data_IF_855891374292
#
_entry.id   IF_855891374292
#
_cell.length_a   1.000
_cell.length_b   1.000
_cell.length_c   1.000
_cell.angle_alpha   90.00
_cell.angle_beta   90.00
_cell.angle_gamma   90.00
#
_symmetry.space_group_name_H-M   'P 1'
#
loop_
_entity.id
_entity.type
_entity.pdbx_description
1 polymer ?
#
# COMPACT_ATOMS: atom_id res chain seq x y z
N UNK A 1 56.33 -78.86 44.11
CA UNK A 1 54.95 -78.26 43.36
C UNK A 1 55.37 -76.95 42.70
N UNK A 2 55.28 -77.78 41.02
CA UNK A 2 54.22 -78.11 40.13
C UNK A 2 53.26 -77.48 40.30
N UNK A 3 53.11 -75.95 38.89
CA UNK A 3 51.44 -75.64 38.80
C UNK A 3 52.07 -75.27 36.88
N UNK A 4 50.75 -76.01 36.39
CA UNK A 4 50.91 -75.72 34.95
C UNK A 4 50.60 -74.26 34.22
N UNK A 5 50.52 -74.23 33.33
CA UNK A 5 50.18 -73.09 31.90
C UNK A 5 48.73 -73.51 31.93
N UNK A 6 47.82 -72.42 32.19
CA UNK A 6 46.48 -72.93 31.28
C UNK A 6 46.46 -71.89 30.29
N UNK A 7 46.42 -72.77 29.27
CA UNK A 7 45.94 -72.51 27.69
C UNK A 7 44.32 -71.50 27.78
N UNK A 8 44.19 -70.17 27.49
CA UNK A 8 43.08 -69.25 27.08
C UNK A 8 42.86 -69.52 25.24
N UNK A 9 41.91 -70.47 24.81
CA UNK A 9 41.17 -70.31 23.99
C UNK A 9 40.45 -69.38 23.35
N UNK A 10 41.18 -68.98 22.30
CA UNK A 10 40.11 -67.59 21.46
C UNK A 10 38.91 -68.21 21.24
N UNK A 11 37.73 -67.67 22.06
CA UNK A 11 36.57 -67.77 20.84
C UNK A 11 36.42 -66.53 20.67
N UNK A 12 36.16 -66.38 18.47
CA UNK A 12 36.20 -65.23 17.96
C UNK A 12 34.57 -65.14 17.56
N UNK A 13 34.18 -64.06 18.19
CA UNK A 13 32.43 -63.23 17.96
C UNK A 13 31.82 -63.64 16.25
N UNK A 14 30.65 -64.37 16.89
CA UNK A 14 30.40 -64.41 15.39
C UNK A 14 30.09 -63.04 14.36
N UNK A 15 29.85 -62.81 12.85
CA UNK A 15 30.25 -61.84 12.10
C UNK A 15 28.51 -60.87 12.64
N UNK A 16 28.43 -59.50 12.65
CA UNK A 16 27.27 -58.56 12.76
C UNK A 16 27.00 -58.74 11.28
N UNK A 17 25.35 -59.48 11.06
CA UNK A 17 25.01 -59.38 10.14
C UNK A 17 24.19 -57.49 10.10
N UNK A 18 24.83 -56.50 9.15
CA UNK A 18 24.42 -55.31 9.21
C UNK A 18 23.32 -55.47 8.05
N UNK A 19 21.69 -55.27 8.81
CA UNK A 19 20.29 -55.33 7.96
C UNK A 19 20.64 -53.64 7.61
N UNK A 20 20.24 -53.80 6.19
CA UNK A 20 20.12 -52.15 5.88
C UNK A 20 18.81 -51.01 6.14
N UNK A 21 18.93 -50.58 7.27
CA UNK A 21 18.32 -50.46 8.19
C UNK A 21 17.89 -48.44 7.81
N UNK A 22 18.74 -47.98 7.21
CA UNK A 22 19.19 -46.85 6.73
C UNK A 22 18.43 -46.72 5.48
N UNK A 23 17.94 -47.31 4.39
CA UNK A 23 16.93 -47.61 3.48
C UNK A 23 15.64 -46.71 4.04
N UNK A 24 14.48 -47.42 4.53
CA UNK A 24 13.76 -47.76 5.59
C UNK A 24 13.08 -46.44 6.31
N UNK A 25 14.02 -45.69 6.28
CA UNK A 25 13.82 -44.79 7.45
C UNK A 25 13.63 -43.18 6.16
N UNK A 26 14.64 -43.24 5.28
CA UNK A 26 14.59 -42.21 4.48
C UNK A 26 12.92 -42.18 3.47
N UNK A 27 12.56 -43.27 2.98
CA UNK A 27 11.49 -43.46 2.28
C UNK A 27 9.74 -42.96 3.71
N UNK A 28 10.04 -43.49 4.64
CA UNK A 28 8.52 -42.72 5.72
C UNK A 28 8.86 -41.43 6.04
N UNK A 29 9.89 -40.87 5.85
CA UNK A 29 10.04 -39.18 6.02
C UNK A 29 9.53 -38.68 5.02
N UNK A 30 9.78 -39.16 3.38
CA UNK A 30 9.11 -38.85 2.54
C UNK A 30 8.25 -38.25 2.16
N UNK A 31 7.55 -39.80 2.77
CA UNK A 31 5.97 -39.88 2.48
C UNK A 31 5.12 -38.85 3.60
N UNK A 32 5.91 -38.85 4.71
CA UNK A 32 5.75 -38.20 5.44
C UNK A 32 5.35 -36.56 5.38
N UNK A 33 6.14 -36.10 4.75
CA UNK A 33 6.49 -34.61 4.23
C UNK A 33 5.62 -34.67 2.94
N UNK A 34 4.99 -35.10 1.98
CA UNK A 34 4.07 -35.03 0.99
C UNK A 34 2.52 -34.84 1.05
N UNK A 35 2.40 -35.84 2.55
CA UNK A 35 1.11 -35.81 3.28
C UNK A 35 0.67 -34.48 3.97
N UNK A 36 1.73 -34.07 4.50
CA UNK A 36 1.66 -32.76 5.63
C UNK A 36 1.06 -31.53 4.76
N UNK A 37 1.88 -31.60 3.55
CA UNK A 37 2.43 -30.91 2.74
C UNK A 37 0.80 -29.81 1.72
N UNK A 38 0.23 -31.62 1.48
CA UNK A 38 -0.85 -31.34 1.00
C UNK A 38 -2.04 -30.95 1.57
N UNK A 39 -1.91 -31.53 2.56
CA UNK A 39 -3.23 -31.21 3.51
C UNK A 39 -2.71 -29.51 4.22
N UNK A 40 -2.08 -28.99 4.14
CA UNK A 40 -1.78 -27.65 4.42
C UNK A 40 -1.67 -26.57 3.44
N UNK A 41 -1.92 -27.20 1.79
CA UNK A 41 -2.39 -26.49 0.67
C UNK A 41 -3.68 -26.66 0.30
N UNK A 42 -4.60 -27.18 1.14
CA UNK A 42 -5.78 -27.68 0.49
C UNK A 42 -6.75 -26.66 1.85
N UNK A 43 -6.17 -26.95 2.76
CA UNK A 43 -6.84 -25.86 3.95
C UNK A 43 -6.37 -24.59 3.97
N UNK A 44 -5.68 -24.10 2.95
CA UNK A 44 -5.20 -22.77 2.78
C UNK A 44 -5.77 -21.99 1.21
N UNK A 45 -5.80 -23.01 0.60
CA UNK A 45 -7.11 -22.95 -0.41
C UNK A 45 -8.68 -22.40 -0.07
N UNK A 46 -8.76 -23.52 0.78
CA UNK A 46 -10.63 -23.45 1.51
C UNK A 46 -10.65 -22.20 2.19
N UNK A 47 -9.70 -21.85 2.71
CA UNK A 47 -9.54 -20.72 4.12
C UNK A 47 -9.87 -18.93 3.19
N UNK A 48 -8.99 -19.29 1.87
CA UNK A 48 -8.98 -18.12 0.69
C UNK A 48 -10.22 -18.01 -0.03
N UNK A 49 -10.98 -18.73 -0.72
CA UNK A 49 -12.13 -18.85 -1.40
C UNK A 49 -13.45 -17.90 -0.51
N UNK A 50 -13.42 -18.48 1.18
CA UNK A 50 -14.44 -18.08 2.01
C UNK A 50 -14.14 -16.97 2.58
N UNK A 51 -12.54 -16.59 3.02
CA UNK A 51 -12.53 -15.24 3.86
C UNK A 51 -12.33 -14.25 2.55
N UNK A 52 -12.57 -14.59 0.87
CA UNK A 52 -12.41 -13.61 -0.09
C UNK A 52 -14.13 -13.23 -0.11
N UNK A 53 -14.75 -14.17 -0.24
CA UNK A 53 -16.00 -14.24 -0.26
C UNK A 53 -16.75 -13.60 0.97
N UNK A 54 -15.72 -13.45 2.05
CA UNK A 54 -16.73 -12.91 3.55
C UNK A 54 -16.43 -11.19 2.92
N UNK A 55 -15.36 -11.17 2.56
CA UNK A 55 -14.92 -9.64 2.56
C UNK A 55 -15.90 -9.05 1.46
N UNK A 56 -15.68 -9.56 -0.06
CA UNK A 56 -16.83 -9.28 -0.40
C UNK A 56 -18.71 -9.70 -0.51
N UNK A 57 -18.75 -10.15 0.61
CA UNK A 57 -20.11 -10.22 1.33
C UNK A 57 -20.32 -9.52 2.62
N UNK A 58 -19.19 -9.21 3.07
CA UNK A 58 -18.80 -8.30 4.18
C UNK A 58 -18.60 -6.42 4.11
N UNK A 59 -18.50 -6.37 2.91
CA UNK A 59 -18.51 -5.00 2.89
C UNK A 59 -19.95 -4.95 2.54
N UNK A 60 -20.39 -4.87 3.34
CA UNK A 60 -21.52 -3.40 4.15
C UNK A 60 -21.65 -2.66 2.74
N UNK A 61 -22.51 -2.57 2.39
CA UNK A 61 -23.10 -1.27 2.08
C UNK A 61 -22.70 -0.32 2.94
N UNK A 62 -21.77 0.60 2.30
CA UNK A 62 -21.08 1.73 2.25
C UNK A 62 -22.61 2.51 1.49
N UNK A 63 -23.55 3.47 2.53
CA UNK A 63 -24.93 4.02 1.98
C UNK A 63 -24.06 4.54 0.86
N UNK A 64 -24.28 4.54 -0.56
CA UNK A 64 -23.93 5.15 -1.88
C UNK A 64 -24.71 6.65 -1.35
N UNK A 65 -24.00 7.52 -0.86
CA UNK A 65 -24.03 8.96 -0.26
C UNK A 65 -24.47 9.23 -2.22
N UNK A 66 -26.17 9.48 -1.76
CA UNK A 66 -27.16 9.57 -2.50
C UNK A 66 -26.38 10.27 -3.30
N UNK A 67 -25.99 10.15 -4.63
CA UNK A 67 -25.48 11.12 -5.84
C UNK A 67 -27.38 11.97 -5.59
N UNK A 68 -27.06 13.06 -5.58
CA UNK A 68 -27.82 14.40 -5.27
C UNK A 68 -28.24 14.83 -6.60
N UNK A 69 -29.26 14.19 -7.31
CA UNK A 69 -29.73 14.46 -8.64
C UNK A 69 -30.39 16.33 -8.38
N UNK A 70 -29.24 16.84 -9.05
CA UNK A 70 -29.82 18.20 -9.21
C UNK A 70 -31.40 18.37 -9.74
N UNK A 71 -32.34 18.12 -8.82
CA UNK A 71 -33.43 19.12 -8.92
C UNK A 71 -32.85 20.34 -9.15
N UNK A 72 -33.81 21.44 -9.85
CA UNK A 72 -33.54 23.06 -9.94
C UNK A 72 -33.73 23.49 -8.33
N UNK A 73 -33.34 23.13 -7.42
CA UNK A 73 -33.29 23.12 -5.99
C UNK A 73 -32.90 25.24 -6.13
N UNK A 74 -34.06 25.55 -4.65
CA UNK A 74 -33.76 26.76 -4.61
C UNK A 74 -31.89 27.08 -3.89
N UNK A 75 -31.27 27.65 -4.08
CA UNK A 75 -30.36 28.06 -3.53
C UNK A 75 -29.84 28.34 -2.18
N UNK A 76 -29.10 27.21 -1.88
CA UNK A 76 -29.58 27.01 -0.36
C UNK A 76 -27.71 26.72 0.20
N UNK A 77 -27.71 27.13 1.82
CA UNK A 77 -25.98 27.20 2.12
C UNK A 77 -25.85 25.80 2.40
N UNK A 78 -24.47 25.84 1.40
CA UNK A 78 -24.46 23.69 2.08
C UNK A 78 -22.55 24.17 2.66
N UNK A 79 -22.32 25.30 3.08
CA UNK A 79 -21.26 24.81 3.70
C UNK A 79 -20.75 24.01 4.66
N UNK A 80 -22.13 23.95 5.51
CA UNK A 80 -22.00 22.47 6.76
C UNK A 80 -22.07 21.03 6.01
N UNK A 81 -22.37 20.99 4.76
CA UNK A 81 -21.66 19.49 4.24
C UNK A 81 -20.82 19.95 3.27
N UNK A 82 -19.94 20.56 2.77
CA UNK A 82 -18.32 20.85 1.95
C UNK A 82 -17.71 20.52 3.58
N UNK A 83 -17.87 20.62 4.46
CA UNK A 83 -17.09 21.31 5.59
C UNK A 83 -17.25 19.38 6.18
N UNK A 84 -18.65 18.57 6.13
CA UNK A 84 -18.27 17.59 6.80
C UNK A 84 -17.39 16.52 5.29
N UNK A 85 -17.56 16.96 4.26
CA UNK A 85 -16.93 16.18 2.93
C UNK A 85 -15.54 16.51 3.27
N UNK A 86 -14.58 17.24 3.95
CA UNK A 86 -13.52 17.60 3.60
C UNK A 86 -13.19 16.75 5.54
N UNK A 87 -13.94 16.83 6.34
CA UNK A 87 -13.79 16.22 7.71
C UNK A 87 -13.48 14.59 7.27
N UNK A 88 -14.54 14.34 6.27
CA UNK A 88 -14.84 12.99 6.15
C UNK A 88 -13.11 12.05 5.41
N UNK A 89 -12.56 12.62 5.03
CA UNK A 89 -11.08 12.60 4.36
C UNK A 89 -9.61 12.54 5.60
N UNK A 90 -10.17 13.88 5.98
CA UNK A 90 -9.27 14.45 7.21
C UNK A 90 -8.97 13.30 8.37
N UNK A 91 -9.53 13.02 8.53
CA UNK A 91 -9.38 12.48 10.20
C UNK A 91 -8.96 11.34 9.77
N UNK A 92 -8.93 10.04 8.68
CA UNK A 92 -8.59 9.17 8.18
C UNK A 92 -7.45 9.32 7.77
N UNK A 93 -6.81 10.37 7.01
CA UNK A 93 -5.67 10.89 6.79
C UNK A 93 -4.60 10.83 7.85
N UNK A 94 -5.02 11.71 8.73
CA UNK A 94 -4.77 11.91 9.94
C UNK A 94 -4.36 10.64 11.07
N UNK A 95 -5.06 9.51 10.84
CA UNK A 95 -4.97 8.47 11.08
C UNK A 95 -3.65 7.62 10.51
N UNK A 96 -3.82 7.17 9.18
CA UNK A 96 -3.42 6.67 8.65
C UNK A 96 -1.70 7.00 8.73
N UNK A 97 -1.52 8.64 8.34
CA UNK A 97 -0.23 9.23 8.51
C UNK A 97 0.32 9.25 9.80
N UNK A 98 -0.33 8.54 11.10
CA UNK A 98 0.33 8.26 12.05
C UNK A 98 0.53 7.06 12.33
N UNK A 99 0.25 5.94 11.65
CA UNK A 99 0.46 4.64 11.42
C UNK A 99 1.61 4.35 10.64
N UNK A 100 2.25 5.32 9.70
CA UNK A 100 2.82 4.92 8.98
C UNK A 100 4.50 5.55 8.98
N UNK A 101 4.65 6.22 10.41
CA UNK A 101 5.94 6.18 10.94
C UNK A 101 6.33 4.90 11.62
N UNK A 102 5.40 4.27 12.54
CA UNK A 102 5.83 3.38 13.46
C UNK A 102 6.38 2.08 12.21
N UNK A 103 5.17 1.47 11.31
CA UNK A 103 4.99 0.91 10.04
C UNK A 103 5.81 0.40 9.14
N UNK A 104 6.09 2.39 8.72
CA UNK A 104 6.76 2.20 7.01
C UNK A 104 8.72 2.53 7.30
N UNK A 105 8.24 3.47 8.26
CA UNK A 105 9.69 4.00 8.64
C UNK A 105 10.57 3.51 9.80
N UNK A 106 10.16 3.34 10.91
CA UNK A 106 11.03 2.27 12.02
C UNK A 106 10.79 0.61 12.40
N UNK A 107 9.94 0.50 11.54
CA UNK A 107 10.41 -0.85 11.24
C UNK A 107 10.61 -1.02 9.73
N UNK A 108 11.01 -0.67 9.21
CA UNK A 108 11.45 -0.41 7.82
C UNK A 108 12.46 -1.61 7.72
N UNK A 109 12.18 -2.88 6.71
CA UNK A 109 13.09 -3.62 6.19
C UNK A 109 14.79 -3.69 5.99
N UNK A 110 16.11 -3.98 6.79
CA UNK A 110 17.29 -3.83 6.77
C UNK A 110 17.48 -4.52 5.63
N UNK A 111 18.65 -3.91 4.99
CA UNK A 111 18.95 -4.98 4.02
C UNK A 111 20.00 -5.61 4.53
N UNK A 112 20.01 -6.90 3.90
CA UNK A 112 20.83 -7.84 4.64
C UNK A 112 21.91 -7.89 3.27
N UNK A 113 23.28 -9.12 3.87
CA UNK A 113 24.88 -9.14 3.02
C UNK A 113 24.27 -10.08 1.80
N UNK A 114 23.20 -11.03 1.88
CA UNK A 114 22.89 -11.74 1.28
C UNK A 114 21.64 -11.58 0.48
N UNK A 115 21.02 -10.63 0.35
CA UNK A 115 20.14 -10.02 -0.57
C UNK A 115 20.36 -10.15 -2.04
N UNK A 116 19.37 -10.68 -2.98
CA UNK A 116 19.21 -10.20 -3.75
C UNK A 116 18.96 -8.55 -5.02
N UNK A 117 19.81 -8.57 -5.65
CA UNK A 117 19.70 -6.79 -6.23
C UNK A 117 18.02 -6.28 -5.98
N UNK A 118 17.15 -7.34 -6.51
CA UNK A 118 15.68 -7.27 -6.36
C UNK A 118 14.89 -6.96 -5.03
N UNK A 119 15.41 -7.78 -4.54
CA UNK A 119 15.10 -7.52 -2.59
C UNK A 119 15.45 -6.36 -2.08
N UNK A 120 17.08 -5.95 -2.28
CA UNK A 120 17.84 -4.83 -1.95
C UNK A 120 16.66 -3.59 -2.37
N UNK A 121 16.48 -3.35 -3.87
CA UNK A 121 14.95 -2.81 -4.38
C UNK A 121 13.97 -2.45 -3.78
N UNK A 122 13.30 -3.39 -3.46
CA UNK A 122 12.23 -3.43 -2.83
C UNK A 122 12.28 -3.09 -1.77
N UNK A 123 13.35 -3.16 -0.60
CA UNK A 123 13.82 -2.74 0.54
C UNK A 123 13.65 -1.33 0.61
N UNK A 124 14.42 -0.55 -0.57
CA UNK A 124 14.76 0.50 -1.05
C UNK A 124 13.39 1.29 -1.39
N UNK A 125 12.49 0.65 -2.10
CA UNK A 125 11.33 1.08 -2.31
C UNK A 125 10.46 1.63 -1.14
N UNK A 126 10.00 0.26 -0.26
CA UNK A 126 9.24 0.36 1.09
C UNK A 126 9.50 1.59 1.44
N UNK A 127 11.04 1.98 1.74
CA UNK A 127 10.85 3.34 2.54
C UNK A 127 10.62 5.00 1.99
N UNK A 128 10.81 4.29 0.34
CA UNK A 128 10.40 6.01 -0.39
C UNK A 128 9.02 5.98 -0.37
N UNK A 129 8.43 4.67 -0.86
CA UNK A 129 6.92 4.63 -0.49
C UNK A 129 6.37 5.23 0.80
N UNK A 130 7.12 4.66 1.82
CA UNK A 130 6.59 5.21 3.40
C UNK A 130 6.59 6.59 3.62
N UNK A 131 7.87 7.39 3.13
CA UNK A 131 8.01 8.48 3.11
C UNK A 131 7.21 9.49 2.40
N UNK A 132 6.77 9.15 1.01
CA UNK A 132 6.37 9.96 0.02
C UNK A 132 4.43 9.50 0.12
N UNK A 133 3.66 8.30 0.90
CA UNK A 133 2.72 8.12 1.54
C UNK A 133 2.28 9.22 2.88
N UNK A 134 3.52 9.42 3.72
CA UNK A 134 3.25 9.84 5.01
C UNK A 134 3.31 11.56 4.49
N UNK A 135 3.91 12.00 3.83
CA UNK A 135 3.87 13.57 3.09
C UNK A 135 2.61 13.66 2.55
N UNK A 136 2.33 12.43 1.82
CA UNK A 136 0.45 12.69 0.90
C UNK A 136 -0.30 12.97 1.93
N UNK A 137 -0.11 12.12 2.87
CA UNK A 137 -1.39 11.96 3.99
C UNK A 137 -1.49 13.65 4.96
N UNK A 138 0.28 14.02 5.34
CA UNK A 138 -0.05 15.63 5.72
C UNK A 138 -0.73 16.55 4.56
N UNK A 139 -0.56 16.18 3.28
CA UNK A 139 -0.62 17.21 2.55
C UNK A 139 -2.58 17.08 2.11
N UNK A 140 -3.44 16.12 2.65
CA UNK A 140 -4.37 15.82 3.00
C UNK A 140 -4.87 16.66 3.78
N UNK A 141 -4.26 16.30 5.25
CA UNK A 141 -4.62 17.05 6.17
C UNK A 141 -4.81 18.70 6.19
N UNK A 142 -3.84 19.17 5.25
CA UNK A 142 -3.43 20.27 5.09
C UNK A 142 -4.22 20.94 4.36
N UNK A 143 -4.79 20.47 3.15
CA UNK A 143 -5.42 21.30 2.05
C UNK A 143 -7.24 21.23 2.54
N UNK A 144 -7.47 19.77 3.13
CA UNK A 144 -8.83 19.87 4.19
C UNK A 144 -8.93 20.89 5.29
N UNK A 145 -7.98 20.86 6.45
CA UNK A 145 -7.99 21.88 7.05
C UNK A 145 -8.12 23.14 6.86
N UNK A 146 -7.54 23.61 5.49
CA UNK A 146 -7.31 25.09 4.92
C UNK A 146 -8.81 25.54 4.67
N UNK A 147 -9.17 24.23 3.71
CA UNK A 147 -10.90 24.51 3.31
C UNK A 147 -11.51 24.42 4.25
N UNK A 148 -11.77 23.65 5.59
CA UNK A 148 -13.03 23.92 6.54
C UNK A 148 -12.36 25.13 6.79
N UNK A 149 -11.43 25.69 7.31
CA UNK A 149 -11.36 27.18 7.70
C UNK A 149 -11.81 27.98 7.21
N UNK A 150 -11.38 28.28 5.98
CA UNK A 150 -11.94 29.27 4.80
C UNK A 150 -13.42 28.67 4.83
N UNK A 151 -13.99 27.90 4.74
CA UNK A 151 -15.40 28.09 5.22
C UNK A 151 -16.22 28.54 5.78
N UNK A 152 -15.42 28.78 7.28
CA UNK A 152 -16.02 28.62 8.65
C UNK A 152 -15.51 30.34 8.56
N UNK A 153 -14.76 31.11 8.30
CA UNK A 153 -14.02 32.81 8.22
C UNK A 153 -14.87 33.36 7.21
N UNK A 154 -15.13 32.78 6.22
CA UNK A 154 -15.89 34.05 4.77
C UNK A 154 -17.50 32.97 4.59
N UNK A 155 -18.06 33.79 4.42
CA UNK A 155 -19.61 33.67 3.87
C UNK A 155 -19.70 33.03 2.42
N UNK A 156 -20.24 31.43 2.45
CA UNK A 156 -20.26 31.30 1.65
C UNK A 156 -21.36 31.62 0.69
N UNK A 157 -21.37 31.65 -0.83
CA UNK A 157 -22.44 32.13 -1.66
C UNK A 157 -23.38 30.62 -1.59
N UNK A 158 -24.96 31.07 -2.00
CA UNK A 158 -25.73 30.26 -1.74
C UNK A 158 -25.52 29.26 -3.35
N UNK A 159 -25.67 28.26 -3.35
CA UNK A 159 -25.13 27.24 -4.65
C UNK A 159 -26.27 26.35 -4.61
N UNK A 160 -26.32 25.85 -5.71
CA UNK A 160 -27.54 24.78 -6.16
C UNK A 160 -26.98 23.42 -5.55
N UNK A 161 -25.93 23.06 -4.61
CA UNK A 161 -25.17 22.22 -4.20
C UNK A 161 -23.84 21.90 -3.85
N UNK A 162 -23.92 21.11 -2.91
CA UNK A 162 -22.21 21.01 -2.44
C UNK A 162 -21.13 21.10 -3.27
N UNK A 163 -21.51 20.15 -5.04
CA UNK A 163 -20.24 20.15 -6.07
C UNK A 163 -20.42 21.55 -6.45
N UNK A 164 -21.47 22.46 -6.51
CA UNK A 164 -21.15 23.42 -6.96
C UNK A 164 -20.27 24.45 -6.17
N UNK A 165 -20.57 24.31 -5.03
CA UNK A 165 -20.04 25.32 -4.10
C UNK A 165 -18.79 25.10 -4.06
N UNK A 166 -17.87 23.94 -4.29
CA UNK A 166 -16.96 23.51 -4.36
C UNK A 166 -16.21 23.70 -5.35
N UNK A 167 -16.46 23.55 -6.57
CA UNK A 167 -16.21 23.53 -7.81
C UNK A 167 -15.67 25.46 -8.04
N UNK A 168 -16.59 26.04 -7.67
CA UNK A 168 -16.42 27.42 -7.98
C UNK A 168 -15.10 28.23 -6.81
N UNK A 169 -15.06 27.80 -5.31
CA UNK A 169 -14.56 28.26 -4.42
C UNK A 169 -13.41 27.45 -3.81
N UNK A 170 -13.50 26.71 -3.93
CA UNK A 170 -12.43 25.14 -2.94
C UNK A 170 -12.03 24.16 -4.25
N UNK A 171 -11.84 24.40 -5.59
CA UNK A 171 -11.37 23.71 -6.00
C UNK A 171 -9.98 22.76 -5.66
N UNK A 172 -9.37 23.65 -6.03
CA UNK A 172 -8.00 23.44 -5.76
C UNK A 172 -7.50 22.75 -4.03
N UNK A 173 -8.01 22.99 -2.99
CA UNK A 173 -7.88 22.03 -1.99
C UNK A 173 -9.07 20.61 -1.99
N UNK A 174 -10.56 20.76 -2.62
CA UNK A 174 -10.99 19.42 -3.21
C UNK A 174 -9.77 18.50 -3.86
N UNK A 175 -9.41 18.86 -4.95
CA UNK A 175 -8.35 18.32 -5.94
C UNK A 175 -7.58 17.86 -5.16
N UNK A 176 -6.74 18.61 -4.07
CA UNK A 176 -5.17 18.65 -3.45
C UNK A 176 -5.72 17.33 -2.47
N UNK A 177 -6.74 17.70 -2.02
CA UNK A 177 -7.16 16.36 -0.39
C UNK A 177 -7.67 15.16 -1.05
N UNK A 178 -8.43 15.11 -2.13
CA UNK A 178 -8.49 13.78 -2.25
C UNK A 178 -6.98 12.90 -3.38
N UNK A 179 -6.44 13.77 -4.25
CA UNK A 179 -5.52 13.21 -4.92
C UNK A 179 -4.31 12.53 -3.94
N UNK A 180 -4.04 13.33 -2.69
CA UNK A 180 -3.02 13.17 -1.76
C UNK A 180 -3.69 12.18 -0.70
N UNK A 181 -4.96 12.19 -0.33
CA UNK A 181 -5.49 11.30 0.25
C UNK A 181 -5.29 9.36 -0.86
N UNK A 182 -5.76 9.30 -1.45
CA UNK A 182 -5.86 8.81 -2.52
C UNK A 182 -4.10 7.80 -2.52
N UNK A 183 -2.96 8.63 -2.83
CA UNK A 183 -1.70 8.59 -2.67
C UNK A 183 -0.93 8.15 -1.46
N UNK A 184 -1.64 8.70 -0.21
CA UNK A 184 -1.33 8.17 1.01
C UNK A 184 -1.94 6.48 1.01
N UNK A 185 -3.16 6.25 1.20
CA UNK A 185 -4.00 5.02 1.23
C UNK A 185 -3.14 3.83 0.45
N UNK A 186 -2.95 4.60 -1.05
CA UNK A 186 -2.30 3.43 -2.30
C UNK A 186 -0.80 2.95 -0.97
N UNK A 187 0.39 4.07 -0.95
CA UNK A 187 1.25 3.76 -0.20
C UNK A 187 1.13 3.03 0.65
N UNK A 188 0.23 3.20 1.34
CA UNK A 188 -0.22 2.47 2.92
C UNK A 188 -0.32 1.11 3.04
N UNK A 189 -1.04 0.81 1.89
CA UNK A 189 -1.50 -0.56 1.34
C UNK A 189 -0.35 -1.58 0.96
N UNK A 190 0.60 -0.81 -0.16
CA UNK A 190 1.85 -1.27 -0.54
C UNK A 190 2.94 -1.60 0.72
N UNK A 191 3.01 -0.62 1.68
CA UNK A 191 3.80 -0.74 2.58
C UNK A 191 3.14 -2.00 3.43
N UNK A 192 2.19 -2.24 3.90
CA UNK A 192 1.51 -3.31 4.46
C UNK A 192 1.97 -4.31 3.79
N UNK A 193 1.23 -4.63 2.62
CA UNK A 193 1.67 -5.64 2.15
C UNK A 193 3.14 -5.99 1.71
N UNK A 194 3.89 -5.53 1.54
CA UNK A 194 5.59 -5.69 1.55
C UNK A 194 6.32 -5.83 3.14
N UNK A 195 5.37 -5.09 4.28
CA UNK A 195 6.16 -5.73 5.49
C UNK A 195 5.76 -7.32 5.86
N UNK A 196 4.60 -7.40 5.44
CA UNK A 196 3.76 -9.14 5.57
C UNK A 196 4.61 -10.14 4.51
N UNK A 197 5.44 -9.47 3.33
CA UNK A 197 5.87 -9.92 2.63
C UNK A 197 7.23 -10.10 3.21
N UNK A 198 8.04 -9.29 4.03
CA UNK A 198 9.33 -9.41 4.59
C UNK A 198 9.46 -9.90 5.76
N UNK A 199 7.98 -10.09 6.56
CA UNK A 199 7.74 -10.50 8.13
C UNK A 199 8.23 -12.41 8.25
N UNK A 200 7.10 -12.95 7.15
CA UNK A 200 6.57 -14.18 6.47
C UNK A 200 7.53 -14.97 6.88
N UNK A 201 8.68 -14.71 6.62
CA UNK A 201 9.89 -15.67 6.18
C UNK A 201 9.64 -17.13 5.99
N UNK A 202 8.23 -17.46 5.50
CA UNK A 202 7.90 -18.81 4.72
C UNK A 202 7.82 -18.63 3.16
N UNK A 203 8.34 -19.41 2.20
CA UNK A 203 8.48 -18.89 0.66
C UNK A 203 7.11 -19.70 0.48
N UNK A 204 6.17 -18.18 -0.23
CA UNK A 204 4.97 -18.39 -0.75
C UNK A 204 3.85 -17.23 0.17
N UNK A 205 3.93 -17.29 1.21
CA UNK A 205 2.58 -16.42 1.75
C UNK A 205 3.83 -15.06 1.48
N UNK A 206 4.16 -14.48 1.45
CA UNK A 206 4.73 -12.92 1.15
C UNK A 206 4.23 -12.93 -0.12
N UNK A 207 4.67 -13.62 -1.04
CA UNK A 207 4.00 -13.27 -2.34
C UNK A 207 2.71 -13.37 -2.79
N UNK A 208 1.92 -14.00 -1.57
CA UNK A 208 -0.13 -13.60 -1.31
C UNK A 208 -0.09 -12.30 -0.78
N UNK A 209 0.58 -11.79 0.01
CA UNK A 209 0.69 -10.56 0.90
C UNK A 209 0.78 -9.52 -0.18
N UNK A 210 1.73 -9.74 -0.73
CA UNK A 210 2.06 -8.45 -1.42
C UNK A 210 1.13 -8.23 -2.77
N UNK A 211 0.71 -9.63 -3.44
CA UNK A 211 -0.52 -9.45 -4.18
C UNK A 211 -2.01 -8.95 -3.86
N UNK A 212 -1.82 -8.97 -2.35
CA UNK A 212 -3.50 -8.53 -1.61
C UNK A 212 -3.20 -7.10 -1.83
N UNK A 213 -2.10 -6.89 -1.42
CA UNK A 213 -2.07 -5.17 -0.97
C UNK A 213 -1.84 -4.77 -2.57
N UNK A 214 -1.79 -4.78 -3.66
CA UNK A 214 -1.37 -4.60 -5.00
C UNK A 214 -3.15 -5.04 -5.12
N UNK A 215 -3.48 -6.18 -5.26
CA UNK A 215 -5.00 -6.10 -5.85
C UNK A 215 -6.18 -4.98 -4.56
N UNK A 216 -5.73 -4.81 -3.84
CA UNK A 216 -6.63 -3.89 -3.03
C UNK A 216 -6.23 -2.11 -3.19
N UNK A 217 -5.24 -1.94 -3.96
CA UNK A 217 -4.31 -0.93 -4.39
C UNK A 217 -5.22 -0.80 -5.94
N UNK A 218 -5.50 -1.49 -6.92
CA UNK A 218 -6.15 -1.65 -8.06
C UNK A 218 -7.30 -1.11 -7.70
N UNK A 219 -8.43 -2.01 -6.39
CA UNK A 219 -9.30 -1.58 -6.82
C UNK A 219 -10.13 -0.42 -5.78
N UNK A 220 -9.34 -0.02 -4.91
CA UNK A 220 -9.37 1.82 -4.68
C UNK A 220 -9.56 2.42 -5.75
N UNK A 221 -8.53 2.17 -6.69
CA UNK A 221 -8.69 2.97 -7.82
C UNK A 221 -9.57 3.00 -8.56
N UNK A 222 -10.20 1.57 -8.53
CA UNK A 222 -11.42 1.76 -9.49
C UNK A 222 -12.32 1.79 -9.16
N UNK A 223 -12.95 2.03 -7.82
CA UNK A 223 -13.74 2.55 -7.00
C UNK A 223 -13.59 4.40 -7.17
N UNK A 224 -12.16 4.48 -7.22
CA UNK A 224 -12.36 6.14 -7.47
C UNK A 224 -12.40 6.35 -8.73
N UNK A 225 -12.27 6.06 -9.48
CA UNK A 225 -12.50 6.18 -10.98
C UNK A 225 -13.90 6.13 -11.41
N UNK A 226 -15.05 5.39 -10.97
CA UNK A 226 -16.09 5.35 -10.79
C UNK A 226 -17.27 6.44 -9.81
N UNK A 227 -16.21 6.78 -9.05
CA UNK A 227 -16.91 8.32 -8.31
C UNK A 227 -16.26 9.35 -9.18
N UNK A 228 -15.21 9.54 -9.35
CA UNK A 228 -14.90 10.90 -10.69
C UNK A 228 -16.31 10.78 -11.85
N UNK A 229 -16.08 9.31 -12.56
CA UNK A 229 -16.85 9.44 -13.50
C UNK A 229 -18.46 9.57 -13.60
N UNK A 230 -19.12 9.03 -12.14
CA UNK A 230 -19.99 9.95 -11.97
C UNK A 230 -20.82 11.46 -11.46
N UNK A 231 -19.53 11.73 -10.75
CA UNK A 231 -19.25 13.34 -10.96
C UNK A 231 -19.67 14.17 -12.56
N UNK A 232 -19.08 13.56 -13.64
CA UNK A 232 -19.24 14.41 -14.58
C UNK A 232 -21.08 14.45 -15.01
N UNK A 233 -21.89 13.58 -14.78
CA UNK A 233 -23.29 13.92 -15.42
C UNK A 233 -23.73 15.13 -15.61
N UNK A 234 -23.81 16.50 -15.15
CA UNK A 234 -23.72 17.40 -15.06
C UNK A 234 -23.70 18.00 -16.70
N UNK A 235 -25.00 18.37 -17.16
CA UNK A 235 -24.93 19.16 -18.25
C UNK A 235 -24.15 20.11 -19.05
N UNK A 236 -22.71 20.24 -18.27
CA UNK A 236 -21.91 21.47 -18.57
C UNK A 236 -20.49 20.53 -19.55
N UNK A 237 -20.49 20.54 -20.37
CA UNK A 237 -18.87 20.07 -21.97
C UNK A 237 -17.86 20.44 -21.31
N UNK A 238 -17.56 20.05 -19.37
CA UNK A 238 -16.18 20.21 -19.03
C UNK A 238 -16.32 19.02 -17.56
N UNK A 239 -16.53 17.82 -18.22
CA UNK A 239 -16.22 16.55 -17.05
C UNK A 239 -15.24 16.81 -16.69
N UNK A 240 -15.17 16.82 -15.21
CA UNK A 240 -14.12 17.78 -13.83
C UNK A 240 -12.68 16.57 -14.02
N UNK A 241 -12.84 15.15 -14.36
CA UNK A 241 -11.82 14.43 -14.74
C UNK A 241 -12.93 13.20 -15.51
N UNK A 242 -11.95 12.62 -16.27
CA UNK A 242 -12.37 10.77 -16.55
C UNK A 242 -11.97 9.56 -16.25
N UNK A 243 -10.70 10.22 -15.04
CA UNK A 243 -9.72 8.54 -14.66
C UNK A 243 -9.48 10.06 -13.77
N UNK A 244 -8.61 8.90 -12.66
CA UNK A 244 -7.57 9.24 -11.15
C UNK A 244 -6.45 10.28 -12.03
N UNK A 245 -5.70 9.68 -13.07
CA UNK A 245 -4.52 10.44 -13.88
C UNK A 245 -5.27 11.51 -14.45
N UNK A 246 -6.23 12.04 -15.04
CA UNK A 246 -6.44 13.09 -15.35
C UNK A 246 -6.88 14.06 -14.27
N UNK A 247 -7.44 13.61 -12.94
CA UNK A 247 -7.26 14.09 -11.99
C UNK A 247 -5.98 14.52 -11.37
N UNK A 248 -5.04 13.86 -10.97
CA UNK A 248 -3.53 14.35 -11.46
C UNK A 248 -2.67 15.42 -12.21
N UNK A 249 -3.21 15.33 -13.71
CA UNK A 249 -2.57 16.13 -14.00
C UNK A 249 -3.58 17.86 -14.05
N UNK A 250 -4.81 17.89 -13.98
CA UNK A 250 -5.84 18.91 -13.63
C UNK A 250 -5.16 19.49 -12.44
N UNK A 251 -4.76 19.05 -11.42
CA UNK A 251 -4.58 19.34 -9.39
C UNK A 251 -2.70 19.75 -10.01
N UNK A 252 -2.32 19.24 -10.88
CA UNK A 252 -1.11 19.94 -11.37
C UNK A 252 -0.49 21.26 -11.83
N UNK A 253 -1.69 21.16 -12.85
CA UNK A 253 -1.99 22.87 -13.64
C UNK A 253 -2.60 23.70 -12.89
N UNK A 254 -3.45 23.23 -11.91
CA UNK A 254 -3.96 24.27 -11.32
C UNK A 254 -3.18 24.34 -10.10
N UNK A 255 -2.39 23.55 -9.40
CA UNK A 255 -1.54 23.89 -8.12
C UNK A 255 -0.42 24.09 -8.91
N UNK A 256 0.14 24.67 -9.82
CA UNK A 256 1.07 25.48 -10.62
C UNK A 256 0.81 27.04 -10.98
N UNK A 257 -0.38 26.85 -11.59
CA UNK A 257 -1.03 28.39 -11.71
C UNK A 257 -1.59 29.12 -10.45
N UNK A 258 -1.72 28.21 -9.11
CA UNK A 258 -1.64 28.74 -7.87
C UNK A 258 -0.09 29.50 -7.00
N UNK A 259 0.35 28.23 -7.81
CA UNK A 259 2.13 28.65 -7.32
C UNK A 259 2.67 30.28 -8.11
N UNK A 260 2.56 30.32 -9.05
CA UNK A 260 3.14 31.23 -9.82
C UNK A 260 3.07 32.86 -9.08
N UNK A 261 1.90 32.88 -7.86
CA UNK A 261 2.53 34.00 -7.45
C UNK A 261 3.25 33.72 -6.05
N UNK A 262 3.76 33.00 -5.98
CA UNK A 262 4.52 32.98 -4.23
C UNK A 262 6.04 32.14 -4.36
N UNK A 263 7.31 32.82 -3.86
CA UNK A 263 8.64 31.85 -3.63
C UNK A 263 8.69 31.02 -3.36
N UNK A 264 7.51 30.56 -1.99
CA UNK A 264 7.61 28.85 -1.53
C UNK A 264 6.77 28.02 -2.50
N UNK A 265 6.10 28.81 -3.88
CA UNK A 265 6.01 27.69 -4.66
C UNK A 265 6.77 27.43 -5.39
N UNK A 266 7.13 28.45 -6.12
CA UNK A 266 8.43 27.59 -7.21
C UNK A 266 9.62 27.19 -6.56
N UNK A 267 9.94 27.14 -5.20
CA UNK A 267 11.05 26.47 -4.13
C UNK A 267 10.29 25.16 -4.01
N UNK A 268 9.37 25.24 -3.71
CA UNK A 268 8.87 23.50 -3.33
C UNK A 268 8.44 22.66 -5.07
N UNK A 269 8.56 23.62 -6.22
CA UNK A 269 8.46 23.04 -7.02
C UNK A 269 9.72 22.27 -7.58
N UNK A 270 10.55 23.28 -7.37
CA UNK A 270 12.22 23.34 -7.95
C UNK A 270 12.68 21.72 -6.60
N UNK A 271 12.53 22.22 -5.57
CA UNK A 271 12.95 21.12 -4.70
C UNK A 271 12.51 19.63 -5.01
N UNK A 272 10.97 19.50 -4.85
CA UNK A 272 9.89 17.96 -5.24
C UNK A 272 10.85 17.93 -6.68
N UNK A 273 10.64 18.73 -7.89
CA UNK A 273 11.47 17.81 -9.35
C UNK A 273 12.73 17.62 -8.63
N UNK A 274 13.89 18.03 -7.96
CA UNK A 274 15.00 17.78 -8.03
C UNK A 274 15.05 16.13 -6.77
N UNK A 275 13.68 15.95 -5.71
CA UNK A 275 14.22 15.05 -4.96
C UNK A 275 13.34 13.41 -6.13
N UNK A 276 12.93 14.03 -6.53
CA UNK A 276 12.01 13.03 -8.02
C UNK A 276 13.34 12.72 -8.98
N UNK A 277 13.89 13.92 -9.12
CA UNK A 277 15.31 13.17 -10.15
C UNK A 277 16.05 11.89 -9.33
N UNK A 278 16.17 13.04 -8.30
CA UNK A 278 17.31 11.81 -7.36
C UNK A 278 16.76 10.05 -6.77
N UNK A 279 15.74 10.33 -6.46
CA UNK A 279 14.81 9.07 -6.58
C UNK A 279 14.94 8.13 -7.80
N UNK A 280 14.65 8.66 -8.97
CA UNK A 280 14.93 8.18 -10.07
C UNK A 280 16.42 7.92 -10.34
N UNK A 281 17.48 8.44 -9.95
CA UNK A 281 18.72 8.29 -10.19
C UNK A 281 19.24 7.15 -9.37
N UNK A 282 18.38 7.01 -7.94
CA UNK A 282 18.78 6.04 -7.19
C UNK A 282 18.57 4.65 -7.52
N UNK A 283 16.83 4.54 -7.67
CA UNK A 283 16.20 3.25 -8.59
C UNK A 283 17.18 2.61 -9.47
N UNK A 284 17.05 3.32 -10.62
CA UNK A 284 17.81 2.72 -11.77
C UNK A 284 18.70 2.68 -11.56
N UNK A 285 19.97 3.76 -11.01
CA UNK A 285 21.03 3.11 -10.79
C UNK A 285 21.77 2.30 -9.88
N UNK A 286 20.62 1.38 -8.89
CA UNK A 286 20.62 0.33 -8.81
C UNK A 286 20.29 -1.15 -9.15
N UNK A 287 19.14 -0.99 -10.73
CA UNK A 287 18.54 -1.70 -11.50
C UNK A 287 20.10 -1.88 -12.62
N UNK A 288 20.56 -1.20 -12.80
CA UNK A 288 21.34 -1.01 -14.22
C UNK A 288 23.22 -1.03 -13.81
N UNK A 289 23.56 -1.06 -12.27
CA UNK A 289 24.69 -2.03 -11.87
C UNK A 289 24.93 -3.34 -11.78
N UNK A 290 25.75 -3.82 -13.07
CA UNK A 290 26.17 -5.12 -13.40
C UNK A 290 26.89 -5.85 -12.43
N UNK A 291 27.85 -5.38 -11.36
CA UNK A 291 29.13 -5.80 -10.83
C UNK A 291 28.35 -6.14 -9.19
N UNK A 292 26.88 -5.63 -8.69
CA UNK A 292 26.34 -5.84 -7.34
C UNK A 292 27.21 -5.56 -6.32
N UNK A 293 28.50 -4.94 -6.76
CA UNK A 293 29.06 -3.83 -5.82
C UNK A 293 27.67 -2.82 -5.24
N UNK A 294 27.75 -2.55 -4.51
CA UNK A 294 26.84 -1.48 -3.75
C UNK A 294 27.08 0.08 -4.44
N UNK A 295 26.96 0.41 -5.08
CA UNK A 295 27.74 2.12 -5.03
C UNK A 295 27.26 2.14 -3.78
N UNK A 296 28.70 3.60 -3.93
CA UNK A 296 28.49 4.32 -2.26
C UNK A 296 27.49 5.24 -1.94
#
# INVERSE_FOLDING_TARGET
MSASPASYLLHAPPPKRFKNKKIDIKRRHAVNLTSRSLANITMVSSFNVTFTALIFLGISTLPAQGLMVASVGALADYSGAATSLFNNMRSPAALIGGSLVPIGILSAPTIQKDDSKAMVLLKKANIIIAVASLLSEIMAVVYSSIAINKIAEIAQPKTAGVAQLIAENHELAWLGTNIHFLLGMMGFALIAGSKAYFSVGAPGIGKVTITWGIAAFFQALAIVNRGIAQGSTGDVSSGFASNFFMLIVRYINVAFTASKGGICGYAAVAIGTYALYQTAKTMIGGLLSKDGTPAP
#
